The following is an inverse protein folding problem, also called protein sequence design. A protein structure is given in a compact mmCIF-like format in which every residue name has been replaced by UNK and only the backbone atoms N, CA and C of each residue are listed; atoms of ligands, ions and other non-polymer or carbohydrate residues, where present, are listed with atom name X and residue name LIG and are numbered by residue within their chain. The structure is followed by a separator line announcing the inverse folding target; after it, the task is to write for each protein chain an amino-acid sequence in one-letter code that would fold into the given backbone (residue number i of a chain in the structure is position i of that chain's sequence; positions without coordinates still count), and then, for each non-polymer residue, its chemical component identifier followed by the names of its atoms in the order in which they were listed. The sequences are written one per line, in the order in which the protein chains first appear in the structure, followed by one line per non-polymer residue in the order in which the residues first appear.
data_IF_384456936698
#
_entry.id   IF_384456936698
#
_cell.length_a   1.000
_cell.length_b   1.000
_cell.length_c   1.000
_cell.angle_alpha   90.00
_cell.angle_beta   90.00
_cell.angle_gamma   90.00
#
_symmetry.space_group_name_H-M   'P 1'
#
loop_
_entity.id
_entity.type
_entity.pdbx_description
1 polymer ?
#
# COMPACT_ATOMS: atom_id res chain seq x y z
N UNK A 1 23.71 31.12 19.00
CA UNK A 1 23.07 30.33 19.10
C UNK A 1 22.62 29.85 17.46
N UNK A 2 23.40 28.83 16.80
CA UNK A 2 23.13 28.84 15.58
C UNK A 2 21.61 27.45 15.59
N UNK A 3 20.83 27.65 15.04
CA UNK A 3 19.52 26.93 14.45
C UNK A 3 20.26 26.00 14.00
N UNK A 4 20.23 24.59 14.76
CA UNK A 4 20.13 23.33 14.24
C UNK A 4 19.46 22.78 13.31
N UNK A 5 19.70 23.04 11.84
CA UNK A 5 19.04 22.79 11.14
C UNK A 5 18.70 21.25 10.94
N UNK A 6 17.05 20.87 11.45
CA UNK A 6 16.38 19.40 11.20
C UNK A 6 17.16 19.12 10.01
N UNK A 7 17.64 18.25 9.28
CA UNK A 7 17.35 17.36 8.25
C UNK A 7 16.19 16.71 7.83
N UNK A 8 15.28 17.25 7.11
CA UNK A 8 13.60 16.79 6.73
C UNK A 8 14.06 14.88 6.54
N UNK A 9 13.20 14.51 7.38
CA UNK A 9 12.83 12.84 7.17
C UNK A 9 11.61 13.05 6.15
N UNK A 10 11.41 12.15 5.84
CA UNK A 10 10.37 11.56 4.99
C UNK A 10 9.61 10.38 5.16
N UNK A 11 8.58 10.37 5.86
CA UNK A 11 7.85 9.22 6.84
C UNK A 11 6.77 8.28 5.42
N UNK A 12 6.92 7.61 5.44
CA UNK A 12 6.01 6.64 4.34
C UNK A 12 4.99 5.95 5.56
N UNK A 13 3.62 5.66 5.46
CA UNK A 13 2.76 4.83 6.57
C UNK A 13 1.91 4.06 5.37
N UNK A 14 2.21 2.81 5.84
CA UNK A 14 0.66 1.77 5.59
C UNK A 14 -0.23 2.20 6.40
N UNK A 15 -1.28 1.95 6.17
CA UNK A 15 -2.79 1.80 6.43
C UNK A 15 -3.33 0.51 7.47
N UNK A 16 -3.40 -0.54 6.97
CA UNK A 16 -4.04 -1.46 7.04
C UNK A 16 -3.36 -2.25 8.43
N UNK A 17 -3.15 -2.15 9.72
CA UNK A 17 -2.70 -2.66 10.83
C UNK A 17 -1.48 -1.80 11.18
N UNK A 18 -0.71 -0.64 10.40
CA UNK A 18 0.06 0.15 10.67
C UNK A 18 -0.47 1.41 11.52
N UNK A 19 -1.47 2.27 10.54
CA UNK A 19 -1.81 3.69 11.17
C UNK A 19 -3.58 3.35 11.89
N UNK A 20 -4.26 2.41 11.30
CA UNK A 20 -5.39 2.38 11.45
C UNK A 20 -5.90 0.91 11.37
N UNK A 21 -7.45 0.57 11.37
CA UNK A 21 -7.64 -1.03 10.99
C UNK A 21 -9.01 -0.75 11.39
N UNK A 22 -10.03 -1.59 10.13
CA UNK A 22 -11.15 -1.68 9.65
C UNK A 22 -12.44 -0.37 9.14
N UNK A 23 -11.21 0.12 8.83
CA UNK A 23 -11.88 1.72 8.19
C UNK A 23 -11.95 2.74 9.14
N UNK A 24 -11.21 2.47 10.37
CA UNK A 24 -11.05 3.31 11.57
C UNK A 24 -10.20 4.64 11.42
N UNK A 25 -10.74 5.51 11.85
CA UNK A 25 -9.41 6.73 11.69
C UNK A 25 -8.15 6.30 12.47
N UNK A 26 -7.12 6.91 11.90
CA UNK A 26 -5.92 6.66 13.45
C UNK A 26 -6.42 7.28 14.31
N UNK A 27 -6.05 6.27 15.71
CA UNK A 27 -5.84 7.01 17.19
C UNK A 27 -5.36 8.23 17.02
N UNK A 28 -6.11 9.35 18.49
CA UNK A 28 -5.95 10.69 18.45
C UNK A 28 -4.47 10.69 18.94
N UNK A 29 -3.18 10.09 19.35
CA UNK A 29 -2.06 10.34 19.54
C UNK A 29 -1.28 9.90 18.55
N UNK A 30 -1.67 8.49 17.69
CA UNK A 30 -1.05 8.22 16.21
C UNK A 30 -0.85 10.10 15.21
N UNK A 31 -2.40 10.22 15.34
CA UNK A 31 -2.65 11.40 14.92
C UNK A 31 -1.65 12.50 14.77
N UNK A 32 -1.90 13.03 16.52
CA UNK A 32 -1.20 13.81 17.03
C UNK A 32 0.80 13.58 16.82
N UNK A 33 1.08 12.78 16.91
CA UNK A 33 2.83 12.09 16.76
C UNK A 33 3.14 12.93 14.97
N UNK A 34 2.10 12.27 14.27
CA UNK A 34 2.56 12.45 12.67
C UNK A 34 2.65 14.22 12.48
N UNK A 35 1.17 14.57 12.86
CA UNK A 35 1.29 16.34 12.57
C UNK A 35 2.59 17.05 13.14
N UNK A 36 3.04 16.26 14.76
CA UNK A 36 3.96 16.98 15.36
C UNK A 36 5.46 16.98 14.78
N UNK A 37 5.55 15.24 13.94
CA UNK A 37 6.62 15.23 13.07
C UNK A 37 6.56 15.94 11.69
N UNK A 38 5.31 16.54 11.19
CA UNK A 38 5.41 17.46 10.22
C UNK A 38 5.32 19.37 10.58
N UNK A 39 4.94 19.20 12.17
CA UNK A 39 5.41 20.77 12.44
C UNK A 39 7.05 20.49 12.53
N UNK A 40 7.61 19.60 13.13
CA UNK A 40 9.08 19.71 13.16
C UNK A 40 9.66 19.69 11.65
N UNK A 41 9.30 19.87 10.56
CA UNK A 41 9.49 19.81 8.79
C UNK A 41 9.81 18.84 8.25
N UNK A 42 9.91 17.58 8.85
CA UNK A 42 9.66 16.37 8.45
C UNK A 42 8.12 16.39 7.37
N UNK A 43 8.52 15.48 6.27
CA UNK A 43 7.12 14.95 5.46
C UNK A 43 6.25 13.87 5.82
N UNK A 44 5.40 13.69 5.18
CA UNK A 44 4.36 12.68 5.77
C UNK A 44 3.12 11.70 4.88
N UNK A 45 3.18 10.29 4.23
CA UNK A 45 2.85 9.97 3.17
C UNK A 45 2.27 9.29 3.65
N UNK A 46 1.21 8.54 3.19
CA UNK A 46 0.51 7.17 3.01
C UNK A 46 1.10 6.78 1.87
N UNK A 47 1.42 4.77 2.31
CA UNK A 47 1.42 4.36 1.13
C UNK A 47 1.24 3.16 1.23
N UNK A 48 0.29 2.43 0.44
CA UNK A 48 -1.02 1.64 1.26
C UNK A 48 -1.10 0.45 -0.60
N UNK A 49 -1.37 -0.43 -0.34
CA UNK A 49 -1.77 -1.07 -0.93
C UNK A 49 -3.30 -1.16 -1.92
N UNK A 50 -4.12 -0.06 -0.98
CA UNK A 50 -5.46 0.40 -1.30
C UNK A 50 -5.10 1.34 -2.89
N UNK A 51 -6.31 1.34 -3.30
CA UNK A 51 -6.19 1.99 -4.81
C UNK A 51 -7.27 3.32 -3.70
N UNK A 52 -6.79 4.71 -4.70
CA UNK A 52 -7.54 5.73 -3.88
C UNK A 52 -8.91 5.61 -3.95
N UNK A 53 -9.76 5.18 -4.89
CA UNK A 53 -11.06 4.71 -4.55
C UNK A 53 -11.58 3.82 -3.38
N UNK A 54 -10.36 3.33 -2.51
CA UNK A 54 -10.93 2.51 -1.53
C UNK A 54 -10.26 3.09 -0.16
N UNK A 55 -9.53 4.23 -0.42
CA UNK A 55 -9.04 5.23 1.17
C UNK A 55 -10.02 5.69 1.50
N UNK A 56 -10.09 5.62 2.53
CA UNK A 56 -11.44 6.69 3.54
C UNK A 56 -11.15 7.63 3.82
N UNK A 57 -11.76 8.68 3.73
CA UNK A 57 -11.46 10.35 3.94
C UNK A 57 -11.07 10.63 5.17
N UNK A 58 -11.54 10.31 6.60
CA UNK A 58 -10.87 10.52 7.87
C UNK A 58 -9.35 10.42 7.62
N UNK A 59 -8.42 9.40 7.50
CA UNK A 59 -7.21 9.57 6.88
C UNK A 59 -6.79 10.43 6.31
N UNK A 60 -7.17 11.21 5.29
CA UNK A 60 -7.00 12.38 4.94
C UNK A 60 -6.85 13.83 5.83
N UNK A 61 -7.56 13.63 6.98
CA UNK A 61 -7.91 14.41 7.96
C UNK A 61 -6.29 14.68 9.02
N UNK A 62 -5.63 13.38 8.91
CA UNK A 62 -4.45 13.74 9.60
C UNK A 62 -3.57 14.30 8.96
N UNK A 63 -3.70 14.92 7.60
CA UNK A 63 -2.99 16.11 7.02
C UNK A 63 -1.71 15.56 6.77
N UNK A 64 -1.53 13.99 5.60
CA UNK A 64 -0.46 13.59 5.04
C UNK A 64 0.15 14.69 3.97
N UNK A 65 0.92 14.89 3.19
CA UNK A 65 1.91 15.63 2.16
C UNK A 65 1.54 15.05 0.85
N UNK A 66 1.08 13.73 0.96
CA UNK A 66 0.86 12.57 0.03
C UNK A 66 0.55 11.24 0.17
N UNK A 67 0.30 10.71 -0.81
CA UNK A 67 -0.28 9.23 -1.07
C UNK A 67 0.17 8.41 -2.05
N UNK A 68 0.62 7.63 -1.90
CA UNK A 68 1.04 5.98 -2.61
C UNK A 68 0.34 5.28 -2.46
N UNK A 69 -0.59 4.85 -3.35
CA UNK A 69 -1.57 4.02 -3.63
C UNK A 69 -1.74 3.22 -4.56
N UNK A 70 -2.47 2.10 -4.50
CA UNK A 70 -2.47 1.06 -5.44
C UNK A 70 -0.95 0.37 -5.50
N UNK A 71 -0.50 0.00 -4.44
CA UNK A 71 0.71 -0.51 -4.25
C UNK A 71 2.21 0.24 -5.45
N UNK A 72 1.48 0.86 -4.92
CA UNK A 72 2.68 2.03 -5.75
C UNK A 72 2.11 2.14 -7.46
N UNK A 73 1.33 2.15 -7.51
CA UNK A 73 0.88 2.52 -9.10
C UNK A 73 -0.15 3.86 -8.88
N UNK A 74 -0.09 4.86 -8.43
CA UNK A 74 -0.40 5.80 -8.38
C UNK A 74 0.11 6.80 -7.12
N UNK A 75 0.38 7.55 -7.60
CA UNK A 75 1.28 8.59 -6.45
C UNK A 75 0.35 10.41 -6.74
N UNK A 76 0.18 11.16 -5.13
CA UNK A 76 -0.71 12.07 -5.37
C UNK A 76 0.37 13.05 -4.35
N UNK A 77 1.22 13.78 -4.87
CA UNK A 77 1.82 15.05 -3.43
C UNK A 77 0.85 16.72 -3.55
N UNK A 78 0.61 16.95 -2.58
CA UNK A 78 0.06 18.11 -2.52
C UNK A 78 -1.34 17.88 -3.41
N UNK A 79 -2.23 17.28 -3.46
CA UNK A 79 -3.23 17.18 -4.38
C UNK A 79 -2.51 17.05 -6.01
N UNK A 80 -1.46 16.86 -6.62
CA UNK A 80 -1.12 16.86 -7.87
C UNK A 80 -0.59 15.18 -8.01
N UNK A 81 -1.00 14.58 -8.72
CA UNK A 81 -0.83 12.99 -9.55
C UNK A 81 0.57 13.65 -9.87
N UNK A 82 1.42 12.96 -9.47
CA UNK A 82 3.05 12.70 -9.99
C UNK A 82 3.17 11.55 -10.90
N UNK A 83 2.69 10.75 -10.69
CA UNK A 83 2.94 9.14 -11.07
C UNK A 83 1.37 8.28 -10.87
N UNK A 84 1.29 7.67 -12.65
CA UNK A 84 0.31 6.82 -12.86
C UNK A 84 0.62 5.61 -13.46
N UNK A 85 -0.11 4.72 -13.14
CA UNK A 85 0.30 3.35 -13.55
C UNK A 85 -1.25 2.56 -14.05
N UNK A 86 -1.95 2.05 -15.32
CA UNK A 86 -2.81 0.98 -15.33
C UNK A 86 -1.87 -0.21 -15.55
N UNK A 87 -2.90 -1.23 -15.87
CA UNK A 87 -2.81 -2.63 -16.38
C UNK A 87 -2.63 -2.40 -18.54
N UNK A 88 -2.02 -2.52 -18.65
CA UNK A 88 -2.47 -2.30 -20.52
C UNK A 88 -3.66 -3.14 -20.69
N UNK A 89 -4.33 -2.52 -21.52
CA UNK A 89 -5.41 -2.54 -21.70
C UNK A 89 -5.30 -4.25 -22.57
N UNK A 90 -5.04 -4.58 -23.37
CA UNK A 90 -4.47 -6.33 -24.09
C UNK A 90 -4.12 -7.06 -23.28
N UNK A 91 -3.67 -6.69 -21.93
CA UNK A 91 -3.26 -7.63 -20.97
C UNK A 91 -4.41 -7.82 -19.37
N UNK A 92 -5.07 -7.03 -19.52
CA UNK A 92 -6.21 -6.36 -18.64
C UNK A 92 -7.29 -7.50 -19.12
N UNK A 93 -7.47 -7.80 -20.38
CA UNK A 93 -8.70 -8.35 -21.63
C UNK A 93 -7.82 -10.08 -21.09
N UNK A 94 -6.34 -10.33 -21.59
CA UNK A 94 -6.32 -11.34 -21.02
C UNK A 94 -6.56 -12.12 -19.68
N UNK A 95 -5.77 -11.46 -19.22
CA UNK A 95 -6.34 -11.57 -17.27
C UNK A 95 -8.03 -11.84 -17.06
N UNK A 96 -8.84 -11.18 -17.99
CA UNK A 96 -9.90 -11.36 -17.14
C UNK A 96 -10.87 -12.66 -18.03
N UNK A 97 -10.22 -12.71 -19.51
CA UNK A 97 -10.19 -13.97 -20.48
C UNK A 97 -9.85 -15.18 -19.34
N UNK A 98 -8.60 -14.79 -18.61
CA UNK A 98 -8.50 -16.44 -17.87
C UNK A 98 -9.35 -16.64 -16.51
N UNK A 99 -9.62 -15.77 -16.06
CA UNK A 99 -10.78 -15.75 -15.23
C UNK A 99 -11.74 -16.44 -15.39
N UNK A 100 -12.45 -16.01 -16.59
CA UNK A 100 -13.79 -16.55 -16.71
C UNK A 100 -13.37 -18.36 -17.31
N UNK A 101 -12.16 -18.28 -17.70
CA UNK A 101 -11.87 -19.71 -18.97
C UNK A 101 -11.85 -20.71 -17.68
N UNK A 102 -11.38 -20.42 -16.15
CA UNK A 102 -10.76 -21.10 -15.43
C UNK A 102 -12.02 -20.60 -13.93
N UNK A 103 -12.58 -20.00 -14.23
CA UNK A 103 -14.05 -19.86 -13.21
C UNK A 103 -13.49 -19.79 -12.04
N UNK A 104 -12.72 -18.35 -12.28
CA UNK A 104 -11.62 -18.05 -11.00
C UNK A 104 -12.95 -16.26 -10.35
N UNK A 105 -12.80 -16.08 -9.37
CA UNK A 105 -13.17 -14.61 -8.99
C UNK A 105 -12.20 -13.49 -8.66
N UNK A 106 -12.51 -12.53 -9.28
CA UNK A 106 -11.45 -11.62 -9.22
C UNK A 106 -11.79 -10.20 -8.72
N UNK A 107 -11.26 -9.28 -8.11
CA UNK A 107 -11.72 -8.08 -7.85
C UNK A 107 -10.36 -7.01 -8.93
N UNK A 108 -11.13 -6.38 -9.44
CA UNK A 108 -10.05 -5.53 -10.79
C UNK A 108 -10.49 -4.25 -9.75
N UNK A 109 -8.99 -3.43 -9.49
CA UNK A 109 -8.87 -2.51 -8.49
C UNK A 109 -8.19 -0.86 -9.10
N UNK A 110 -9.48 0.06 -9.10
CA UNK A 110 -9.31 1.12 -10.20
C UNK A 110 -8.80 2.03 -9.56
N UNK A 111 -8.42 3.53 -9.87
CA UNK A 111 -8.32 4.87 -9.72
C UNK A 111 -9.89 5.07 -8.99
N UNK A 112 -10.85 5.23 -9.98
CA UNK A 112 -12.62 5.67 -9.72
C UNK A 112 -13.32 4.64 -8.98
N UNK A 113 -13.50 3.28 -9.36
CA UNK A 113 -14.03 1.92 -8.71
C UNK A 113 -13.64 0.73 -8.71
N UNK A 114 -13.93 -0.07 -7.93
CA UNK A 114 -13.81 -1.41 -7.82
C UNK A 114 -14.49 -2.49 -8.63
N UNK A 115 -13.96 -2.84 -9.46
CA UNK A 115 -14.93 -4.29 -10.04
C UNK A 115 -15.06 -5.75 -9.68
N UNK A 116 -16.12 -6.13 -9.50
CA UNK A 116 -16.07 -7.61 -9.03
C UNK A 116 -16.36 -8.46 -10.64
N UNK A 117 -15.33 -9.70 -11.14
CA UNK A 117 -15.51 -10.64 -12.06
C UNK A 117 -16.12 -11.47 -10.89
N UNK A 118 -16.84 -12.11 -11.50
CA UNK A 118 -17.83 -13.09 -11.21
C UNK A 118 -17.05 -14.45 -11.43
N UNK A 119 -16.97 -15.28 -10.33
CA UNK A 119 -16.43 -16.77 -10.62
C UNK A 119 -16.95 -17.82 -9.28
N UNK A 120 -15.86 -18.45 -9.18
CA UNK A 120 -16.46 -19.41 -7.77
C UNK A 120 -16.50 -19.00 -6.34
N UNK A 121 -16.18 -17.83 -5.62
CA UNK A 121 -16.35 -17.24 -4.69
C UNK A 121 -17.16 -16.37 -4.98
N UNK A 122 -18.38 -16.00 -3.88
CA UNK A 122 -19.12 -15.07 -4.04
C UNK A 122 -18.52 -14.01 -3.17
N UNK A 123 -18.09 -12.88 -3.64
CA UNK A 123 -17.88 -11.86 -2.94
C UNK A 123 -18.65 -10.98 -2.23
N UNK A 124 -19.19 -10.93 -0.76
CA UNK A 124 -20.16 -9.83 -0.29
C UNK A 124 -19.58 -8.21 -0.68
N UNK A 125 -20.64 -7.40 -0.87
CA UNK A 125 -19.91 -6.03 -1.22
C UNK A 125 -20.68 -5.08 -2.43
N UNK A 126 -21.16 -3.96 -2.79
CA UNK A 126 -21.21 -3.26 -3.60
C UNK A 126 -20.64 -3.12 -4.71
N UNK A 127 -20.06 -3.73 -5.29
CA UNK A 127 -19.03 -3.80 -6.55
C UNK A 127 -19.65 -4.11 -7.42
N UNK A 128 -19.90 -2.84 -9.06
CA UNK A 128 -20.01 -3.27 -9.88
C UNK A 128 -19.44 -4.85 -10.63
N UNK A 129 -20.32 -5.60 -11.39
CA UNK A 129 -20.21 -6.54 -11.32
C UNK A 129 -19.84 -6.67 -13.30
N UNK A 130 -18.72 -7.21 -13.78
CA UNK A 130 -18.51 -7.29 -14.91
C UNK A 130 -18.98 -8.60 -15.58
N UNK A 131 -20.25 -8.14 -16.35
CA UNK A 131 -21.03 -9.47 -17.30
C UNK A 131 -19.85 -10.36 -17.95
N UNK A 132 -19.19 -9.82 -18.59
CA UNK A 132 -18.23 -10.76 -19.85
C UNK A 132 -16.67 -9.80 -20.12
N UNK A 133 -15.79 -10.19 -20.59
CA UNK A 133 -15.06 -9.50 -21.32
C UNK A 133 -15.51 -8.53 -22.10
N UNK A 134 -16.37 -8.00 -23.04
CA UNK A 134 -16.69 -6.49 -23.42
C UNK A 134 -16.92 -5.82 -22.68
N UNK A 135 -17.03 -5.93 -21.15
CA UNK A 135 -17.16 -4.46 -20.44
C UNK A 135 -15.52 -4.70 -19.85
N UNK A 136 -14.55 -5.24 -20.38
CA UNK A 136 -13.29 -4.80 -20.23
C UNK A 136 -12.92 -4.38 -21.77
N UNK A 137 -13.21 -2.40 -21.35
CA UNK A 137 -12.67 -1.82 -22.47
C UNK A 137 -11.51 -0.72 -22.02
N UNK A 138 -10.72 0.11 -22.97
CA UNK A 138 -10.07 1.21 -22.92
C UNK A 138 -10.68 2.23 -21.50
N UNK A 139 -11.70 2.41 -21.52
CA UNK A 139 -12.32 3.02 -20.09
C UNK A 139 -11.78 1.97 -18.72
N UNK A 140 -11.77 1.58 -18.64
CA UNK A 140 -11.28 0.60 -17.07
C UNK A 140 -9.59 0.83 -16.91
N UNK A 141 -9.48 1.73 -15.97
CA UNK A 141 -8.27 2.22 -15.67
C UNK A 141 -7.99 1.56 -14.40
N UNK A 142 -7.52 0.16 -14.49
CA UNK A 142 -7.21 -0.61 -13.77
C UNK A 142 -5.33 -0.60 -13.35
N UNK A 143 -5.22 -0.85 -11.81
CA UNK A 143 -4.05 -0.44 -11.06
C UNK A 143 -3.48 -1.47 -10.91
N UNK A 144 -4.25 -2.71 -10.03
CA UNK A 144 -3.92 -3.83 -9.81
C UNK A 144 -5.44 -4.48 -9.79
N UNK A 145 -5.16 -5.76 -9.31
CA UNK A 145 -6.29 -6.98 -9.07
C UNK A 145 -6.01 -8.20 -7.79
N UNK A 146 -6.77 -8.60 -7.02
CA UNK A 146 -6.95 -9.56 -6.41
C UNK A 146 -7.99 -10.69 -6.69
N UNK A 147 -7.25 -11.86 -6.92
CA UNK A 147 -8.01 -13.23 -6.71
C UNK A 147 -8.41 -13.57 -5.61
N UNK A 148 -9.70 -14.00 -5.43
CA UNK A 148 -9.95 -15.08 -4.37
C UNK A 148 -10.08 -16.78 -4.95
N UNK A 149 -10.07 -17.42 -3.69
CA UNK A 149 -10.24 -18.78 -3.76
C UNK A 149 -10.90 -18.97 -2.59
N UNK A 150 -11.76 -20.35 -2.93
CA UNK A 150 -12.56 -21.27 -1.96
C UNK A 150 -11.84 -22.03 -0.54
N UNK A 151 -10.51 -22.20 -0.86
CA UNK A 151 -9.39 -23.12 0.05
C UNK A 151 -8.00 -22.30 0.18
N UNK A 152 -8.01 -22.79 1.17
CA UNK A 152 -6.42 -22.22 2.01
C UNK A 152 -5.56 -23.07 0.82
N UNK A 153 -4.49 -22.46 0.28
CA UNK A 153 -3.48 -22.69 -0.59
C UNK A 153 -3.52 -22.50 -1.87
N UNK A 154 -5.10 -22.34 -2.58
CA UNK A 154 -5.72 -22.36 -3.77
C UNK A 154 -5.64 -21.45 -4.76
N UNK A 155 -4.60 -20.29 -4.24
CA UNK A 155 -3.45 -19.19 -5.00
C UNK A 155 -2.91 -19.74 -6.23
N UNK A 156 -2.07 -20.73 -5.76
CA UNK A 156 -0.77 -21.43 -6.46
C UNK A 156 -2.05 -22.45 -7.60
N UNK A 157 -3.27 -22.47 -7.72
CA UNK A 157 -3.92 -23.18 -8.04
C UNK A 157 -3.96 -22.48 -9.87
N UNK A 158 -4.31 -20.78 -9.73
CA UNK A 158 -4.32 -20.22 -10.09
C UNK A 158 -2.94 -19.55 -10.93
N UNK A 159 -2.27 -19.45 -10.35
CA UNK A 159 -0.97 -19.46 -10.88
C UNK A 159 -0.34 -20.64 -12.00
N UNK A 160 -0.98 -21.82 -11.49
CA UNK A 160 -0.03 -22.70 -12.06
C UNK A 160 -1.04 -22.96 -13.31
N UNK A 161 -2.44 -22.65 -13.70
CA UNK A 161 -3.56 -22.56 -14.37
C UNK A 161 -2.98 -21.79 -15.74
N UNK A 162 -3.19 -20.24 -14.74
CA UNK A 162 -2.56 -19.38 -15.47
C UNK A 162 -1.10 -18.39 -15.49
N UNK A 163 0.05 -19.65 -15.97
CA UNK A 163 1.26 -19.12 -15.90
C UNK A 163 1.31 -17.85 -16.02
N UNK A 164 1.02 -17.08 -17.54
CA UNK A 164 1.54 -16.16 -17.51
C UNK A 164 1.39 -14.53 -16.92
N UNK A 165 0.45 -15.05 -15.92
CA UNK A 165 0.03 -14.06 -14.99
C UNK A 165 2.05 -13.69 -14.08
N UNK A 166 2.36 -14.24 -13.83
CA UNK A 166 3.93 -14.47 -13.32
C UNK A 166 4.95 -13.42 -14.26
N UNK A 167 4.66 -13.55 -15.68
CA UNK A 167 4.92 -12.92 -16.43
C UNK A 167 5.03 -11.35 -16.53
N UNK A 168 3.97 -10.53 -15.82
CA UNK A 168 3.13 -9.23 -16.04
C UNK A 168 3.40 -8.66 -14.83
N UNK A 169 3.11 -10.06 -13.52
CA UNK A 169 2.66 -9.38 -12.22
C UNK A 169 3.60 -9.68 -11.49
N UNK A 170 4.06 -9.37 -10.38
CA UNK A 170 4.06 -9.93 -8.89
C UNK A 170 3.10 -10.41 -8.52
N UNK A 171 3.10 -11.26 -7.27
CA UNK A 171 2.01 -12.06 -6.33
C UNK A 171 2.43 -12.14 -4.83
N UNK A 172 1.20 -11.32 -4.17
CA UNK A 172 1.59 -11.54 -2.44
C UNK A 172 0.16 -12.20 -2.50
N UNK A 173 0.68 -13.24 -1.61
CA UNK A 173 -0.58 -14.31 -1.60
C UNK A 173 -0.59 -13.62 0.15
N UNK A 174 -2.05 -14.28 0.71
CA UNK A 174 -1.69 -14.19 1.76
C UNK A 174 -1.74 -15.32 2.89
N UNK A 175 -1.21 -15.03 4.53
CA UNK A 175 -0.81 -16.38 4.89
C UNK A 175 -1.80 -17.94 4.54
N UNK A 176 -3.16 -17.68 4.26
CA UNK A 176 -3.88 -18.64 4.18
C UNK A 176 -3.88 -19.47 2.66
N UNK A 177 -3.34 -18.76 1.98
CA UNK A 177 -3.77 -19.02 0.74
C UNK A 177 -4.54 -18.88 -0.05
N UNK A 178 -5.89 -18.16 0.55
CA UNK A 178 -7.21 -18.22 0.03
C UNK A 178 -7.31 -16.89 -0.95
N UNK A 179 -6.57 -16.00 -1.07
CA UNK A 179 -6.30 -14.66 -2.20
C UNK A 179 -4.82 -14.78 -2.21
N UNK A 180 -4.68 -13.79 -3.49
CA UNK A 180 -3.47 -13.34 -4.09
C UNK A 180 -4.00 -11.94 -4.56
N UNK A 181 -2.88 -11.06 -4.12
CA UNK A 181 -2.94 -9.92 -5.06
C UNK A 181 -2.05 -9.59 -5.88
N UNK A 182 -2.41 -9.32 -6.92
CA UNK A 182 -1.48 -9.09 -8.26
C UNK A 182 -1.10 -7.49 -8.54
N UNK A 183 0.29 -6.94 -8.21
CA UNK A 183 0.49 -5.89 -9.05
C UNK A 183 1.25 -5.51 -10.02
N UNK A 184 1.38 -4.87 -10.93
CA UNK A 184 2.55 -4.82 -12.29
C UNK A 184 4.22 -5.02 -11.87
N UNK A 185 4.63 -5.79 -12.07
CA UNK A 185 5.28 -5.77 -12.21
C UNK A 185 7.03 -4.78 -11.76
N UNK A 186 7.62 -4.45 -11.57
CA UNK A 186 8.14 -3.29 -10.76
C UNK A 186 8.08 -2.54 -10.20
N UNK A 187 6.31 -2.58 -9.89
CA UNK A 187 5.33 -1.35 -9.39
C UNK A 187 5.09 -1.98 -7.81
N UNK A 188 5.58 -1.80 -6.89
CA UNK A 188 5.32 -1.65 -5.52
C UNK A 188 5.53 -0.45 -4.48
N UNK A 189 5.58 -0.51 -3.28
CA UNK A 189 5.38 0.26 -2.39
C UNK A 189 6.63 0.83 -2.60
N UNK A 190 8.22 0.20 -2.60
CA UNK A 190 9.44 0.29 -2.44
C UNK A 190 9.79 1.54 -3.84
N UNK A 191 9.09 1.40 -4.83
CA UNK A 191 9.05 2.06 -5.94
C UNK A 191 8.57 3.42 -6.25
N UNK A 192 7.10 3.05 -5.68
CA UNK A 192 6.98 4.35 -5.07
C UNK A 192 7.79 5.42 -3.72
N UNK A 193 7.81 4.69 -3.06
CA UNK A 193 8.55 5.56 -2.18
C UNK A 193 10.06 6.34 -3.07
N UNK A 194 10.92 5.77 -3.96
CA UNK A 194 11.74 5.97 -4.37
C UNK A 194 11.38 7.05 -5.70
N UNK A 195 10.16 6.82 -6.09
CA UNK A 195 9.75 8.09 -7.43
C UNK A 195 9.34 9.34 -6.11
N UNK A 196 9.02 8.79 -4.99
CA UNK A 196 8.60 10.31 -4.23
C UNK A 196 10.01 10.85 -3.46
N UNK A 197 10.93 10.24 -3.04
CA UNK A 197 12.58 10.33 -3.05
C UNK A 197 13.13 11.44 -3.90
N UNK A 198 12.70 10.79 -5.33
CA UNK A 198 13.51 11.43 -6.95
C UNK A 198 12.98 13.08 -6.90
N UNK A 199 11.31 13.01 -6.41
CA UNK A 199 10.24 14.01 -6.89
C UNK A 199 10.98 15.21 -5.80
N UNK A 200 11.50 14.81 -5.03
CA UNK A 200 12.08 15.58 -3.94
C UNK A 200 13.41 15.66 -3.51
N UNK A 201 14.05 15.54 -4.54
CA UNK A 201 15.71 15.27 -4.65
C UNK A 201 16.39 15.37 -3.34
N UNK A 202 15.33 14.28 -3.05
CA UNK A 202 16.46 13.15 -1.47
C UNK A 202 16.72 12.14 -1.71
N UNK A 203 17.67 11.79 -0.25
CA UNK A 203 18.23 9.87 -0.84
C UNK A 203 17.28 9.27 -0.52
N UNK A 204 17.11 7.62 -0.21
CA UNK A 204 16.37 6.88 0.58
C UNK A 204 16.78 6.88 1.84
N UNK A 205 18.41 7.58 2.19
CA UNK A 205 18.75 7.55 3.79
C UNK A 205 17.72 8.33 4.20
N UNK A 206 17.34 9.59 4.11
CA UNK A 206 16.42 10.23 4.28
C UNK A 206 15.15 9.80 4.34
N UNK A 207 14.43 8.78 4.20
CA UNK A 207 12.98 8.09 3.87
C UNK A 207 13.11 6.65 5.41
N UNK A 208 11.74 6.96 5.91
CA UNK A 208 11.34 6.54 7.00
C UNK A 208 9.72 5.22 6.46
N UNK A 209 10.29 4.27 6.08
CA UNK A 209 8.90 3.25 5.95
C UNK A 209 7.99 2.53 7.18
N UNK A 210 6.99 2.64 7.14
CA UNK A 210 6.08 2.21 8.20
C UNK A 210 5.70 0.87 7.54
N UNK A 211 5.14 -0.38 8.43
CA UNK A 211 4.16 -1.43 7.78
C UNK A 211 4.02 -2.20 8.59
N UNK A 212 3.37 -3.41 8.64
CA UNK A 212 3.00 -4.30 9.25
C UNK A 212 2.71 -6.08 8.65
N UNK A 213 2.79 -5.74 7.30
CA UNK A 213 2.66 -7.19 6.96
C UNK A 213 3.61 -7.66 5.55
N UNK A 214 3.93 -8.20 4.74
CA UNK A 214 4.74 -8.78 3.72
C UNK A 214 4.73 -8.25 2.41
N UNK A 215 3.76 -7.24 2.01
CA UNK A 215 3.66 -6.54 1.58
C UNK A 215 4.41 -4.93 1.23
N UNK A 216 5.04 -4.93 2.67
CA UNK A 216 5.42 -3.81 3.47
C UNK A 216 6.94 -4.08 2.89
N UNK A 217 7.30 -5.40 2.86
CA UNK A 217 9.06 -5.93 2.94
C UNK A 217 9.98 -5.14 2.06
N UNK A 218 9.16 -4.97 0.79
CA UNK A 218 10.66 -4.02 -0.01
C UNK A 218 10.24 -2.86 0.59
N UNK A 219 9.37 -2.22 0.86
CA UNK A 219 9.32 -0.68 1.03
C UNK A 219 10.55 -0.93 2.59
N UNK A 220 10.33 -1.33 3.32
CA UNK A 220 10.86 -1.49 4.77
C UNK A 220 12.41 -2.11 4.61
N UNK A 221 13.06 -2.68 3.16
CA UNK A 221 14.31 -2.95 3.13
C UNK A 221 14.68 -1.60 2.33
N UNK A 222 14.50 -0.96 1.51
CA UNK A 222 14.61 0.08 0.33
C UNK A 222 14.50 1.54 1.26
N UNK A 223 14.07 2.10 2.78
CA UNK A 223 14.03 2.76 3.17
C UNK A 223 15.38 2.71 3.96
N UNK A 224 15.60 4.18 4.17
CA UNK A 224 16.85 4.31 5.05
C UNK A 224 16.72 4.23 6.76
N UNK A 225 15.62 3.96 6.87
CA UNK A 225 14.96 3.05 8.27
C UNK A 225 13.69 1.89 8.32
N UNK A 226 13.41 1.31 8.07
CA UNK A 226 12.49 0.24 8.55
C UNK A 226 11.68 0.13 10.11
N UNK A 227 10.69 0.08 9.99
CA UNK A 227 10.20 -0.01 11.01
C UNK A 227 8.82 -0.50 11.22
N UNK A 228 8.59 -1.48 11.52
CA UNK A 228 7.59 -2.60 11.81
C UNK A 228 6.72 -2.91 13.52
N UNK A 229 5.21 -3.17 12.69
CA UNK A 229 4.43 -2.84 14.16
C UNK A 229 4.99 -4.85 14.66
N UNK A 230 4.48 -4.36 16.01
CA UNK A 230 5.11 -5.40 17.21
C UNK A 230 4.30 -6.26 16.76
N UNK A 231 3.02 -6.77 16.50
CA UNK A 231 2.38 -7.97 15.90
C UNK A 231 2.65 -8.35 14.55
N UNK A 232 3.53 -7.96 13.64
CA UNK A 232 4.10 -8.51 12.27
C UNK A 232 4.40 -9.71 12.35
N UNK A 233 4.39 -10.22 11.16
CA UNK A 233 5.08 -11.66 10.99
C UNK A 233 6.79 -11.75 11.76
N UNK A 234 6.94 -12.38 12.11
CA UNK A 234 8.87 -13.10 12.59
C UNK A 234 9.79 -12.62 11.27
N UNK A 235 9.40 -12.94 9.93
CA UNK A 235 10.07 -12.57 9.00
C UNK A 235 10.31 -11.07 9.10
N UNK A 236 9.74 -10.36 8.86
CA UNK A 236 9.37 -8.64 8.60
C UNK A 236 9.92 -7.87 9.36
N UNK A 237 9.89 -8.64 11.34
CA UNK A 237 10.44 -8.28 12.14
C UNK A 237 12.09 -8.04 11.94
N UNK A 238 13.07 -9.58 11.61
CA UNK A 238 13.79 -9.82 10.82
C UNK A 238 14.67 -8.89 10.16
N UNK A 239 13.84 -8.42 9.32
CA UNK A 239 14.03 -7.28 7.90
C UNK A 239 14.37 -5.88 8.53
N UNK A 240 13.93 -5.79 10.02
CA UNK A 240 13.04 -4.40 10.46
C UNK A 240 14.66 -3.32 11.04
N UNK A 241 14.78 -2.23 11.07
CA UNK A 241 15.91 -1.81 12.18
C UNK A 241 15.25 -1.37 13.46
N UNK A 242 13.79 -0.85 13.35
CA UNK A 242 12.82 -0.92 14.69
C UNK A 242 11.60 -1.96 14.89
N UNK A 243 11.73 -2.64 15.78
CA UNK A 243 10.34 -3.16 16.15
C UNK A 243 9.78 -2.22 17.02
N UNK A 244 8.11 -1.74 16.60
CA UNK A 244 7.61 -0.81 17.41
C UNK A 244 6.59 -1.55 18.44
N UNK A 245 5.46 -0.86 18.98
CA UNK A 245 4.96 -1.38 19.87
C UNK A 245 3.42 -2.01 18.57
N UNK A 246 2.46 -2.64 19.31
CA UNK A 246 1.51 -3.20 18.04
C UNK A 246 0.38 -1.70 17.67
N UNK A 247 -0.66 -1.29 16.94
CA UNK A 247 -1.56 -0.29 16.91
C UNK A 247 -2.24 -0.21 18.34
N UNK A 248 -2.58 -1.42 18.75
CA UNK A 248 -3.53 -0.61 20.38
C UNK A 248 -2.34 -0.36 21.27
N UNK A 249 -1.07 -0.35 20.59
CA UNK A 249 0.19 0.65 22.00
C UNK A 249 0.59 1.12 21.84
N UNK A 250 -0.35 2.16 20.48
CA UNK A 250 0.28 3.49 19.86
C UNK A 250 1.71 3.15 19.41
N UNK A 251 2.14 2.24 18.75
CA UNK A 251 3.18 1.71 17.83
C UNK A 251 4.25 2.84 16.82
N UNK A 252 3.21 3.51 16.42
CA UNK A 252 3.40 4.94 15.52
C UNK A 252 4.09 5.71 16.59
N UNK A 253 3.18 6.53 17.82
CA UNK A 253 3.78 7.60 18.15
C UNK A 253 4.75 6.93 18.66
N UNK A 254 5.01 6.16 19.61
CA UNK A 254 5.82 5.44 20.24
C UNK A 254 7.40 5.78 19.12
N UNK A 255 7.16 5.26 18.12
CA UNK A 255 7.79 4.99 17.82
C UNK A 255 9.07 6.30 16.40
N UNK A 256 7.81 7.52 16.28
CA UNK A 256 8.14 8.46 15.92
C UNK A 256 8.94 9.28 17.31
N UNK A 257 8.34 8.77 18.52
CA UNK A 257 9.31 9.98 19.66
C UNK A 257 10.50 8.67 19.67
N UNK A 258 10.85 7.81 19.49
CA UNK A 258 12.24 6.55 19.67
C UNK A 258 13.19 7.36 19.08
N UNK A 259 12.91 7.62 17.41
CA UNK A 259 13.35 8.26 16.45
C UNK A 259 13.44 9.80 16.20
N UNK A 260 12.72 10.29 17.57
CA UNK A 260 13.05 11.89 18.12
C UNK A 260 12.47 13.16 16.82
N UNK A 261 11.40 12.59 15.97
CA UNK A 261 10.92 13.21 15.46
C UNK A 261 9.82 14.15 15.89
N UNK A 262 9.35 13.90 16.91
CA UNK A 262 8.47 14.66 17.76
C UNK A 262 8.55 15.62 19.17
N UNK A 263 9.96 15.29 19.06
CA UNK A 263 10.64 16.48 19.74
C UNK A 263 10.25 18.13 19.90
N UNK A 264 9.55 18.64 21.00
CA UNK A 264 9.34 20.29 19.92
C UNK A 264 10.81 20.81 20.47
N UNK A 265 10.96 21.91 19.34
CA UNK A 265 12.31 22.42 19.23
C UNK A 265 12.28 23.41 20.19
N UNK A 266 12.87 23.40 21.12
CA UNK A 266 13.10 24.59 21.98
C UNK A 266 13.57 25.86 21.42
N UNK A 267 12.69 26.75 21.54
CA UNK A 267 13.14 28.03 20.94
C UNK A 267 14.14 28.77 21.33
#
# INVERSE_FOLDING_TARGET
MGIQKVTPKYLFFDIDGTIARNDQPPSQETTEAIRMARANGHKAFICTARTICDVYDSLFEVGFDGIIAGAGAQIIIDGKEIYHHYIPEDVLIRTVEGFYAHNFSGVLEGTDQIYFVPGEVELTGDFPRLKGIADVNGNLKIEKFTIHTFDHAHIWRVVRQMPELLGWYDMYANNSGSFGEFVWKGIDKASGIRRVAEYYGVSMEETIAFGDSMNDAAAIDAAGTGVVMGDSPDELKEMADLVTGTLEEEGIARALQKLHLTKKQEN
#
